data_IF_882643939060
#
_entry.id   IF_882643939060
#
_cell.length_a   1.000
_cell.length_b   1.000
_cell.length_c   1.000
_cell.angle_alpha   90.00
_cell.angle_beta   90.00
_cell.angle_gamma   90.00
#
_symmetry.space_group_name_H-M   'P 1'
#
loop_
_entity.id
_entity.type
_entity.pdbx_description
1 polymer ?
#
# COMPACT_ATOMS: atom_id res chain seq x y z
N UNK A 1 28.54 14.65 13.87
CA UNK A 1 28.04 13.51 14.13
C UNK A 1 26.49 14.25 13.94
N UNK A 2 25.84 14.67 12.58
CA UNK A 2 24.97 15.25 12.90
C UNK A 2 23.66 14.36 12.66
N UNK A 3 23.07 14.36 14.17
CA UNK A 3 21.75 13.06 14.52
C UNK A 3 20.63 13.60 13.96
N UNK A 4 20.76 13.89 12.66
CA UNK A 4 19.52 14.24 12.03
C UNK A 4 18.73 12.80 11.13
N UNK A 5 19.52 11.87 11.29
CA UNK A 5 18.64 10.57 10.14
C UNK A 5 18.17 9.86 10.81
N UNK A 6 18.04 9.96 12.35
CA UNK A 6 17.18 8.73 12.86
C UNK A 6 15.54 9.01 12.83
N UNK A 7 15.33 11.29 12.57
CA UNK A 7 13.31 11.16 12.50
C UNK A 7 13.02 10.33 11.47
N UNK A 8 13.39 10.60 10.36
CA UNK A 8 13.25 10.79 8.78
C UNK A 8 13.22 9.13 8.76
N UNK A 9 14.27 8.16 9.36
CA UNK A 9 14.02 6.07 8.85
C UNK A 9 13.16 5.67 9.95
N UNK A 10 12.39 6.63 11.17
CA UNK A 10 11.47 5.57 11.58
C UNK A 10 10.49 6.46 11.37
N UNK A 11 10.27 7.56 10.85
CA UNK A 11 8.94 8.21 9.54
C UNK A 11 8.66 7.06 8.89
N UNK A 12 9.71 6.66 8.11
CA UNK A 12 9.44 5.85 6.89
C UNK A 12 8.77 4.64 7.32
N UNK A 13 9.98 4.00 8.35
CA UNK A 13 9.18 2.46 8.63
C UNK A 13 7.85 2.52 9.37
N UNK A 14 7.65 3.74 9.98
CA UNK A 14 6.55 3.97 10.36
C UNK A 14 5.05 3.64 9.40
N UNK A 15 5.32 4.98 8.30
CA UNK A 15 4.43 5.08 6.79
C UNK A 15 4.34 3.74 6.20
N UNK A 16 5.47 3.03 6.47
CA UNK A 16 5.82 1.66 5.33
C UNK A 16 4.83 0.66 6.47
N UNK A 17 4.81 0.94 7.58
CA UNK A 17 4.23 -0.18 8.29
C UNK A 17 2.48 -0.23 8.08
N UNK A 18 2.60 1.54 8.09
CA UNK A 18 0.90 2.18 7.83
C UNK A 18 0.13 1.38 7.24
N UNK A 19 0.95 1.98 5.90
CA UNK A 19 0.56 1.82 4.14
C UNK A 19 0.02 0.05 4.11
N UNK A 20 0.87 -0.71 4.53
CA UNK A 20 0.96 -2.39 4.73
C UNK A 20 -0.60 -2.89 5.26
N UNK A 21 -0.51 -2.35 6.40
CA UNK A 21 -1.25 -2.45 6.65
C UNK A 21 -3.09 -1.69 6.35
N UNK A 22 -2.59 -0.94 5.52
CA UNK A 22 -4.17 -0.56 5.36
C UNK A 22 -4.41 -1.34 3.85
N UNK A 23 -3.16 -1.60 2.91
CA UNK A 23 -3.59 -2.93 2.16
C UNK A 23 -3.62 -4.34 2.30
N UNK A 24 -3.15 -4.61 3.64
CA UNK A 24 -4.07 -6.22 3.96
C UNK A 24 -5.17 -5.73 4.29
N UNK A 25 -5.92 -4.94 5.16
CA UNK A 25 -7.32 -4.84 5.59
C UNK A 25 -8.20 -3.93 4.51
N UNK A 26 -7.92 -3.75 3.49
CA UNK A 26 -8.34 -3.62 2.29
C UNK A 26 -9.17 -4.39 1.36
N UNK A 27 -10.54 -4.79 1.41
CA UNK A 27 -11.23 -5.39 0.91
C UNK A 27 -11.85 -4.93 -0.51
N UNK A 28 -11.33 -3.93 -1.45
CA UNK A 28 -11.55 -3.52 -2.73
C UNK A 28 -9.52 -2.82 -3.14
N UNK A 29 -9.75 -3.43 -4.20
CA UNK A 29 -8.89 -2.89 -5.84
C UNK A 29 -8.79 -1.49 -5.78
N UNK A 30 -10.05 -0.68 -6.02
CA UNK A 30 -9.89 0.69 -5.88
C UNK A 30 -9.50 1.34 -4.94
N UNK A 31 -9.28 0.74 -3.60
CA UNK A 31 -8.85 1.64 -2.60
C UNK A 31 -7.15 1.16 -2.57
N UNK A 32 -6.92 -0.33 -3.05
CA UNK A 32 -5.18 0.28 -2.91
C UNK A 32 -4.89 1.02 -3.75
N UNK A 33 -5.19 1.09 -4.80
CA UNK A 33 -5.08 2.08 -5.87
C UNK A 33 -4.92 3.54 -5.11
N UNK A 34 -6.08 3.96 -4.48
CA UNK A 34 -5.64 5.18 -3.54
C UNK A 34 -4.51 4.67 -2.79
N UNK A 35 -4.40 3.85 -1.79
CA UNK A 35 -3.35 4.01 -0.91
C UNK A 35 -2.18 4.01 -1.71
N UNK A 36 -1.92 3.63 -2.97
CA UNK A 36 -0.62 3.48 -3.88
C UNK A 36 -0.12 4.81 -4.55
N UNK A 37 -1.59 5.84 -4.72
CA UNK A 37 -1.30 7.28 -5.04
C UNK A 37 -0.73 7.68 -4.14
N UNK A 38 -1.39 7.94 -2.45
CA UNK A 38 -0.90 8.55 -1.62
C UNK A 38 0.64 8.23 -0.74
N UNK A 39 1.15 7.39 -1.44
CA UNK A 39 2.47 7.21 -0.70
C UNK A 39 3.54 7.36 -1.63
N UNK A 40 3.08 7.78 -3.16
CA UNK A 40 3.25 8.21 -4.57
C UNK A 40 4.29 6.61 -5.17
N UNK A 41 3.61 5.46 -4.88
CA UNK A 41 4.21 4.04 -5.25
C UNK A 41 3.53 3.91 -6.23
N UNK A 42 4.61 3.08 -7.58
CA UNK A 42 3.55 2.84 -8.93
C UNK A 42 3.35 0.75 -8.34
N UNK A 43 2.39 0.92 -9.33
CA UNK A 43 1.65 -0.58 -9.06
C UNK A 43 3.00 -1.56 -9.27
N UNK A 44 3.81 -1.50 -10.13
CA UNK A 44 5.27 -2.18 -10.65
C UNK A 44 6.11 -2.08 -9.06
N UNK A 45 6.21 -1.25 -8.87
CA UNK A 45 6.72 -1.07 -7.64
C UNK A 45 6.20 -1.82 -6.68
N UNK A 46 5.30 -1.72 -6.74
CA UNK A 46 4.21 -2.64 -5.63
C UNK A 46 4.02 -3.85 -5.65
N UNK A 47 3.93 -4.26 -7.14
CA UNK A 47 4.01 -5.83 -7.31
C UNK A 47 5.14 -6.33 -7.01
N UNK A 48 6.91 -5.50 -7.08
CA UNK A 48 7.68 -6.35 -7.48
C UNK A 48 8.24 -6.21 -5.69
N UNK A 49 8.17 -5.21 -4.90
CA UNK A 49 8.07 -4.96 -3.25
C UNK A 49 7.71 -6.40 -2.61
N UNK A 50 5.95 -6.18 -3.05
CA UNK A 50 4.81 -6.55 -1.99
C UNK A 50 4.16 -7.52 -2.80
N UNK A 51 4.83 -9.00 -3.37
CA UNK A 51 4.19 -9.46 -4.40
C UNK A 51 3.04 -10.46 -3.55
N UNK A 52 3.13 -10.77 -2.42
CA UNK A 52 2.19 -11.46 -1.64
C UNK A 52 0.63 -10.40 -1.65
N UNK A 53 0.87 -9.44 -1.39
CA UNK A 53 0.10 -8.23 -1.32
C UNK A 53 -0.48 -8.30 -2.50
N UNK A 54 0.26 -8.33 -3.57
CA UNK A 54 -0.04 -8.22 -5.06
C UNK A 54 -1.41 -9.26 -5.51
N UNK A 55 -1.13 -10.41 -5.02
CA UNK A 55 -1.87 -11.61 -5.51
C UNK A 55 -3.00 -11.38 -4.09
N UNK A 56 -2.84 -11.19 -3.13
CA UNK A 56 -4.42 -10.67 -2.42
C UNK A 56 -4.86 -9.55 -3.20
N UNK A 57 -4.19 -8.54 -3.91
CA UNK A 57 -5.56 -7.57 -4.38
C UNK A 57 -5.94 -7.77 -5.60
N UNK A 58 -5.29 -8.73 -6.38
CA UNK A 58 -5.96 -9.57 -7.50
C UNK A 58 -7.16 -10.42 -7.21
N UNK A 59 -7.01 -11.09 -5.87
CA UNK A 59 -8.50 -11.75 -5.28
C UNK A 59 -9.62 -10.70 -5.55
N UNK A 60 -9.41 -9.50 -4.87
CA UNK A 60 -10.03 -8.48 -4.48
C UNK A 60 -11.02 -7.94 -5.54
N UNK A 61 -12.02 -7.71 -5.35
CA UNK A 61 -12.90 -7.18 -6.09
C UNK A 61 -12.98 -5.90 -6.50
N UNK A 62 -13.50 -5.86 -7.78
CA UNK A 62 -12.46 -3.59 -8.09
C UNK A 62 -13.55 -2.74 -7.66
N UNK A 63 -14.30 -3.28 -6.90
CA UNK A 63 -15.46 -2.41 -6.48
C UNK A 63 -16.89 -2.94 -6.33
N UNK A 64 -17.98 -1.94 -5.56
CA UNK A 64 -19.85 -3.01 -5.43
C UNK A 64 -19.79 -3.23 -7.34
N UNK A 65 -19.59 -4.46 -7.43
CA UNK A 65 -20.76 -4.92 -8.61
C UNK A 65 -22.05 -4.00 -8.57
N UNK A 66 -22.37 -3.34 -8.36
CA UNK A 66 -23.45 -2.51 -9.18
C UNK A 66 -24.19 -3.44 -10.28
N UNK A 67 -24.38 -4.81 -9.92
CA UNK A 67 -25.80 -5.91 -10.53
C UNK A 67 -26.87 -4.87 -10.46
N UNK A 68 -27.37 -3.54 -11.48
CA UNK A 68 -28.30 -3.23 -11.93
C UNK A 68 -29.10 -4.28 -12.33
#
# INVERSE_FOLDING_TARGET
MDGQGYGDHLNSCREMSAFYLEIRMTESKARVAEILERVDLSEDDFIEGFPDLAKKVQELPDGPTLSG
#
